data_IF_336847556171
#
_entry.id   IF_336847556171
#
_cell.length_a   1.000
_cell.length_b   1.000
_cell.length_c   1.000
_cell.angle_alpha   90.00
_cell.angle_beta   90.00
_cell.angle_gamma   90.00
#
_symmetry.space_group_name_H-M   'P 1'
#
loop_
_entity.id
_entity.type
_entity.pdbx_description
1 polymer ?
#
# COMPACT_ATOMS: atom_id res chain seq x y z
N UNK A 1 -17.96 -11.05 22.36
CA UNK A 1 -18.04 -9.27 21.56
C UNK A 1 -17.70 -10.22 20.11
N UNK A 2 -18.39 -9.78 19.18
CA UNK A 2 -18.01 -10.04 17.98
C UNK A 2 -16.76 -8.88 17.70
N UNK A 3 -15.68 -10.15 16.91
CA UNK A 3 -14.31 -9.16 16.43
C UNK A 3 -14.72 -8.76 15.51
N UNK A 4 -13.87 -7.35 15.35
CA UNK A 4 -14.26 -6.20 14.41
C UNK A 4 -13.34 -7.13 13.60
N UNK A 5 -14.19 -7.11 11.91
CA UNK A 5 -13.09 -6.98 10.71
C UNK A 5 -12.50 -5.85 10.57
N UNK A 6 -11.24 -5.75 10.21
CA UNK A 6 -10.37 -5.06 9.43
C UNK A 6 -10.56 -5.14 8.13
N UNK A 7 -10.88 -4.35 7.59
CA UNK A 7 -10.33 -4.26 5.90
C UNK A 7 -9.16 -3.35 5.61
N UNK A 8 -8.43 -3.61 4.81
CA UNK A 8 -7.18 -2.90 4.86
C UNK A 8 -7.24 -2.65 2.65
N UNK A 9 -6.65 -1.57 2.55
CA UNK A 9 -6.08 -1.58 1.02
C UNK A 9 -5.92 -3.02 0.20
N UNK A 10 -4.93 -3.51 0.62
CA UNK A 10 -4.81 -4.95 -0.40
C UNK A 10 -5.63 -5.88 0.39
N UNK A 11 -6.58 -5.94 1.36
CA UNK A 11 -7.64 -6.88 1.23
C UNK A 11 -8.86 -6.42 0.11
N UNK A 12 -9.01 -5.10 -0.04
CA UNK A 12 -10.02 -4.86 -0.74
C UNK A 12 -9.50 -5.01 -2.03
N UNK A 13 -7.92 -5.00 -2.60
CA UNK A 13 -7.77 -5.02 -3.91
C UNK A 13 -8.01 -6.41 -4.42
N UNK A 14 -8.21 -7.43 -3.22
CA UNK A 14 -8.73 -9.05 -3.74
C UNK A 14 -9.87 -9.05 -4.05
N UNK A 15 -10.73 -7.78 -3.80
CA UNK A 15 -12.47 -8.43 -3.88
C UNK A 15 -12.33 -7.08 -6.03
N UNK A 16 -11.55 -6.74 -5.94
CA UNK A 16 -10.99 -6.27 -7.65
C UNK A 16 -10.94 -7.51 -8.38
N UNK A 17 -10.27 -8.31 -7.82
CA UNK A 17 -9.44 -9.57 -8.08
C UNK A 17 -10.54 -10.64 -8.66
N UNK A 18 -11.06 -10.78 -7.32
CA UNK A 18 -12.03 -11.46 -7.10
C UNK A 18 -13.35 -11.61 -6.14
N UNK A 19 -14.73 -11.15 -6.80
CA UNK A 19 -15.38 -11.15 -5.25
C UNK A 19 -15.99 -12.14 -4.35
N UNK A 20 -15.73 -13.62 -4.95
CA UNK A 20 -15.44 -14.40 -4.33
C UNK A 20 -14.50 -14.78 -3.40
N UNK A 21 -13.53 -14.87 -3.92
CA UNK A 21 -11.91 -14.86 -3.11
C UNK A 21 -12.28 -13.96 -1.73
N UNK A 22 -12.59 -12.57 -2.02
CA UNK A 22 -12.40 -11.70 -0.90
C UNK A 22 -13.40 -12.08 0.07
N UNK A 23 -14.95 -12.85 -0.03
CA UNK A 23 -15.65 -13.29 0.75
C UNK A 23 -15.45 -13.90 1.75
N UNK A 24 -14.76 -15.20 0.75
CA UNK A 24 -14.34 -16.76 1.51
C UNK A 24 -13.35 -16.40 2.10
N UNK A 25 -12.42 -15.04 1.91
CA UNK A 25 -10.76 -14.48 3.03
C UNK A 25 -11.40 -13.93 4.16
N UNK A 26 -12.50 -13.25 4.24
CA UNK A 26 -13.04 -12.63 5.53
C UNK A 26 -14.20 -13.05 6.38
N UNK A 27 -15.19 -14.10 4.94
CA UNK A 27 -16.03 -14.44 5.80
C UNK A 27 -15.87 -15.57 6.82
N UNK A 28 -14.85 -17.00 5.74
CA UNK A 28 -14.25 -18.01 5.74
C UNK A 28 -13.20 -18.46 6.35
N UNK A 29 -12.18 -17.30 6.38
CA UNK A 29 -11.06 -17.70 6.31
C UNK A 29 -10.19 -18.29 5.43
N UNK A 30 -10.79 -18.26 4.42
CA UNK A 30 -9.92 -19.28 3.46
C UNK A 30 -9.59 -18.38 2.33
N UNK A 31 -7.97 -18.29 2.42
CA UNK A 31 -7.64 -17.21 1.35
C UNK A 31 -6.73 -18.11 0.30
N UNK A 32 -6.30 -16.92 -1.20
CA UNK A 32 -6.15 -17.81 -1.85
C UNK A 32 -4.75 -18.17 -1.79
N UNK A 33 -4.13 -19.26 -2.22
CA UNK A 33 -2.50 -19.96 -2.08
C UNK A 33 -2.08 -18.86 -1.98
N UNK A 34 -0.65 -18.50 -1.23
CA UNK A 34 0.65 -18.05 -1.13
C UNK A 34 1.09 -17.53 -2.62
N UNK A 35 1.17 -16.80 -3.29
CA UNK A 35 2.46 -16.22 -4.31
C UNK A 35 3.68 -15.99 -3.87
N UNK A 36 4.11 -16.31 -4.48
CA UNK A 36 5.54 -16.48 -4.61
C UNK A 36 6.55 -15.20 -4.34
N UNK A 37 6.66 -13.99 -3.51
CA UNK A 37 7.14 -13.16 -3.30
C UNK A 37 8.89 -12.96 -2.99
N UNK A 38 9.03 -11.99 -3.38
CA UNK A 38 10.65 -11.77 -3.31
C UNK A 38 10.90 -11.19 -1.83
N UNK A 39 11.58 -12.12 -1.31
CA UNK A 39 12.57 -12.17 0.40
C UNK A 39 13.13 -11.07 -0.09
N UNK A 40 13.62 -10.40 -0.89
CA UNK A 40 14.98 -9.44 -0.98
C UNK A 40 14.04 -7.94 -0.95
N UNK A 41 13.38 -7.77 -1.67
CA UNK A 41 12.44 -6.90 -1.72
C UNK A 41 11.53 -6.32 -0.15
N UNK A 42 10.94 -7.22 0.42
CA UNK A 42 10.76 -7.04 1.76
C UNK A 42 11.91 -6.91 2.69
N UNK A 43 13.69 -7.26 2.14
CA UNK A 43 14.27 -6.53 3.16
C UNK A 43 14.83 -5.03 2.87
N UNK A 44 14.52 -4.95 1.50
CA UNK A 44 14.82 -3.76 1.04
C UNK A 44 14.12 -2.52 1.75
N UNK A 45 12.73 -3.02 2.12
CA UNK A 45 11.87 -2.23 2.52
C UNK A 45 12.24 -1.81 4.04
N UNK A 46 12.76 -2.30 5.32
CA UNK A 46 12.85 -2.37 6.60
C UNK A 46 14.49 -1.58 6.25
N UNK A 47 15.35 -1.91 5.23
CA UNK A 47 16.68 -1.59 5.06
C UNK A 47 16.66 0.08 4.61
N UNK A 48 15.52 0.77 4.38
CA UNK A 48 14.92 2.47 3.29
C UNK A 48 14.32 2.61 5.14
N UNK A 49 13.18 1.32 5.42
CA UNK A 49 12.62 2.53 6.88
C UNK A 49 13.57 2.77 8.15
N UNK A 50 14.74 1.72 8.12
CA UNK A 50 15.66 2.06 9.01
C UNK A 50 16.69 3.42 8.69
N UNK A 51 16.90 2.96 7.62
CA UNK A 51 18.08 4.40 7.28
C UNK A 51 17.03 5.82 7.11
N UNK A 52 15.76 5.77 6.83
CA UNK A 52 14.91 7.58 7.41
C UNK A 52 14.56 7.80 8.29
N UNK A 53 15.01 6.43 9.22
CA UNK A 53 14.64 6.53 11.03
C UNK A 53 15.60 7.20 11.16
N UNK A 54 16.79 7.24 10.56
CA UNK A 54 18.16 7.78 11.57
C UNK A 54 18.33 9.64 11.11
N UNK A 55 17.96 9.72 10.32
CA UNK A 55 17.50 11.36 10.00
C UNK A 55 15.94 11.77 10.64
N UNK A 56 15.43 11.37 10.84
CA UNK A 56 13.44 11.62 11.83
C UNK A 56 13.83 12.41 13.12
N UNK A 57 15.18 12.69 13.91
CA UNK A 57 15.53 13.27 15.03
C UNK A 57 16.47 14.68 14.78
N UNK A 58 16.88 14.41 13.21
CA UNK A 58 17.76 15.97 12.92
C UNK A 58 16.79 16.59 12.56
N UNK A 59 15.90 16.73 11.89
CA UNK A 59 14.53 17.13 11.24
C UNK A 59 14.89 17.39 9.90
N UNK A 60 15.75 16.80 9.29
CA UNK A 60 16.94 16.76 7.45
C UNK A 60 15.93 15.19 7.13
N UNK A 61 15.67 15.39 5.63
CA UNK A 61 15.12 14.56 5.04
C UNK A 61 16.30 13.59 4.65
N UNK A 62 16.44 12.33 4.46
CA UNK A 62 17.62 11.37 3.63
C UNK A 62 18.17 11.87 2.98
N UNK A 63 19.38 12.19 2.57
CA UNK A 63 19.66 12.56 1.22
C UNK A 63 19.42 11.65 -0.24
N UNK A 64 18.79 10.44 -0.09
CA UNK A 64 18.56 10.08 -1.16
C UNK A 64 17.51 10.66 -1.76
N UNK A 65 16.78 11.30 -0.95
CA UNK A 65 15.35 12.33 -1.26
C UNK A 65 15.47 14.22 -0.65
N UNK A 66 16.41 14.38 -0.61
CA UNK A 66 16.58 15.70 -0.38
C UNK A 66 17.36 16.62 -1.84
N UNK A 67 16.14 17.36 -1.50
CA UNK A 67 16.84 18.07 -3.38
C UNK A 67 15.21 18.01 -3.79
N UNK A 68 14.38 16.16 -3.70
CA UNK A 68 13.48 16.13 -4.40
C UNK A 68 11.89 16.42 -3.87
N UNK A 69 11.97 16.12 -2.35
CA UNK A 69 10.78 16.66 -1.79
C UNK A 69 11.04 17.74 -0.83
N UNK A 70 10.20 18.32 -0.22
CA UNK A 70 10.04 19.57 0.45
C UNK A 70 9.12 18.71 1.70
N UNK A 71 9.81 19.46 2.75
CA UNK A 71 8.96 18.97 3.96
C UNK A 71 10.13 18.61 5.28
N UNK A 72 9.47 17.75 5.92
CA UNK A 72 10.26 16.86 7.30
C UNK A 72 9.88 15.58 7.66
N UNK A 73 10.21 14.53 8.04
CA UNK A 73 9.57 13.42 8.27
C UNK A 73 9.00 13.36 9.47
N UNK A 74 7.95 12.90 9.13
CA UNK A 74 6.54 13.07 10.73
C UNK A 74 7.30 12.61 12.10
N UNK A 75 7.37 12.82 12.82
CA UNK A 75 8.01 13.10 14.27
C UNK A 75 6.74 13.02 15.22
N UNK A 76 6.72 12.56 16.42
CA UNK A 76 6.82 11.10 16.21
C UNK A 76 6.56 10.01 15.07
N UNK A 77 6.60 9.33 14.34
CA UNK A 77 6.51 8.76 13.17
C UNK A 77 5.04 7.69 13.80
N UNK A 78 4.01 7.64 13.01
CA UNK A 78 2.99 6.76 13.79
C UNK A 78 2.67 6.14 11.92
N UNK A 79 3.09 4.77 12.03
CA UNK A 79 3.14 3.85 10.91
C UNK A 79 1.57 3.15 10.62
N UNK A 80 0.94 3.21 12.02
CA UNK A 80 0.05 2.63 11.32
C UNK A 80 -1.51 3.08 12.00
N UNK A 81 -2.65 3.50 10.83
CA UNK A 81 -3.50 3.81 11.29
C UNK A 81 -4.73 3.52 11.34
N UNK A 82 -6.16 3.60 11.90
CA UNK A 82 -7.11 2.47 11.32
C UNK A 82 -8.18 3.50 11.83
N UNK A 83 -9.45 2.95 11.01
CA UNK A 83 -10.31 3.51 12.30
C UNK A 83 -11.82 2.90 11.84
N UNK A 84 -12.73 3.34 13.03
CA UNK A 84 -14.14 2.28 13.18
C UNK A 84 -14.79 3.02 11.91
N UNK A 85 -15.26 1.89 11.12
CA UNK A 85 -16.49 2.19 10.28
C UNK A 85 -17.82 1.98 11.12
N UNK A 86 -18.20 1.08 11.46
CA UNK A 86 -19.50 1.17 12.64
C UNK A 86 -19.18 -0.22 13.62
N UNK A 87 -19.95 -0.98 13.99
CA UNK A 87 -19.57 -2.02 15.18
C UNK A 87 -19.22 -3.24 14.62
N UNK A 88 -19.15 -3.93 13.58
CA UNK A 88 -18.27 -4.83 12.86
C UNK A 88 -17.55 -4.66 12.29
N UNK A 89 -17.22 -3.15 11.47
CA UNK A 89 -16.34 -3.28 10.57
C UNK A 89 -15.03 -1.73 10.83
N UNK A 90 -14.00 -1.84 9.98
CA UNK A 90 -12.84 -0.84 10.64
C UNK A 90 -11.76 -1.30 9.47
N UNK A 91 -10.89 0.02 9.09
CA UNK A 91 -10.35 0.02 7.62
C UNK A 91 -8.75 0.68 8.55
N UNK A 92 -7.50 -0.35 8.09
CA UNK A 92 -6.41 0.19 8.60
C UNK A 92 -5.65 0.24 7.49
N UNK A 93 -4.35 0.58 7.84
CA UNK A 93 -2.69 0.57 7.12
C UNK A 93 -2.14 0.75 7.51
N UNK A 94 -0.80 0.62 7.52
CA UNK A 94 0.84 1.10 7.34
C UNK A 94 1.14 2.04 6.28
N UNK A 95 1.49 2.71 6.75
CA UNK A 95 2.44 3.43 5.82
C UNK A 95 3.59 3.13 5.85
N UNK A 96 4.90 3.37 5.12
CA UNK A 96 6.29 3.27 5.09
C UNK A 96 7.01 4.86 5.49
N UNK A 97 6.24 5.61 4.55
CA UNK A 97 6.98 6.70 5.69
C UNK A 97 5.73 8.13 5.35
N UNK A 98 5.57 9.19 5.85
CA UNK A 98 4.93 10.51 6.02
C UNK A 98 6.27 11.61 5.91
N UNK A 99 5.76 12.53 5.36
CA UNK A 99 6.43 14.02 5.02
C UNK A 99 5.36 14.70 5.65
N UNK A 100 5.94 15.79 6.21
CA UNK A 100 5.26 17.12 6.76
C UNK A 100 5.37 18.28 6.31
N UNK A 101 4.85 18.64 5.44
CA UNK A 101 5.15 20.01 4.65
C UNK A 101 5.38 20.98 5.55
N UNK A 102 5.83 21.96 5.13
CA UNK A 102 5.95 23.24 5.75
C UNK A 102 4.45 24.04 6.10
N UNK A 103 3.69 23.65 5.32
CA UNK A 103 1.83 24.17 5.98
C UNK A 103 1.34 23.06 6.76
N UNK A 104 2.17 22.06 7.20
CA UNK A 104 1.66 20.87 8.37
C UNK A 104 0.65 19.91 7.42
N UNK A 105 0.65 20.16 6.26
CA UNK A 105 0.10 18.92 5.39
C UNK A 105 0.87 17.32 5.49
N UNK A 106 0.12 16.19 5.63
CA UNK A 106 0.84 15.29 6.16
C UNK A 106 0.22 14.66 4.73
N UNK A 107 1.40 14.30 4.14
CA UNK A 107 1.92 13.83 2.69
C UNK A 107 2.35 12.05 2.79
N UNK A 108 1.83 10.83 2.46
CA UNK A 108 2.07 9.45 2.56
C UNK A 108 3.53 9.46 1.15
N UNK A 109 4.19 8.54 1.74
CA UNK A 109 5.43 8.09 0.89
C UNK A 109 5.84 6.66 1.11
N UNK A 110 5.53 6.20 -0.33
CA UNK A 110 5.17 4.65 -0.12
C UNK A 110 6.29 3.95 -1.38
N UNK A 111 7.04 3.57 -0.66
CA UNK A 111 8.35 2.86 -1.23
C UNK A 111 8.07 1.20 -2.30
N UNK A 112 8.70 1.63 -3.35
CA UNK A 112 8.21 0.37 -4.52
C UNK A 112 10.25 0.18 -4.75
N UNK A 113 10.24 -1.16 -4.51
CA UNK A 113 11.75 -1.71 -4.94
C UNK A 113 11.17 -2.53 -6.72
N UNK A 114 11.77 -1.94 -7.57
CA UNK A 114 12.14 -2.18 -8.52
C UNK A 114 12.86 -2.94 -9.06
N UNK A 115 12.89 -3.92 -10.12
CA UNK A 115 13.97 -4.82 -11.16
C UNK A 115 14.73 -4.22 -11.83
N UNK A 116 13.93 -2.94 -12.36
CA UNK A 116 14.12 -2.14 -13.67
C UNK A 116 13.65 -0.39 -13.34
N UNK A 117 14.27 0.10 -14.16
CA UNK A 117 13.82 1.85 -14.44
C UNK A 117 11.94 1.57 -14.79
N UNK A 118 11.84 2.63 -13.63
CA UNK A 118 9.58 2.66 -13.84
C UNK A 118 9.62 3.85 -14.34
N UNK A 119 10.34 4.80 -14.69
CA UNK A 119 10.06 6.30 -15.56
C UNK A 119 9.19 5.97 -16.36
N UNK A 120 9.37 4.97 -17.48
CA UNK A 120 8.16 4.83 -18.74
C UNK A 120 7.04 3.83 -18.75
N UNK A 121 6.84 3.58 -17.56
CA UNK A 121 6.59 2.89 -16.74
C UNK A 121 4.82 3.40 -16.37
N UNK A 122 3.77 3.02 -17.05
CA UNK A 122 1.97 3.44 -16.33
C UNK A 122 2.03 2.90 -14.98
N UNK A 123 1.82 4.07 -14.12
CA UNK A 123 1.24 4.17 -12.74
C UNK A 123 0.62 2.84 -12.40
N UNK A 124 0.45 1.58 -11.59
CA UNK A 124 -0.32 0.58 -10.83
C UNK A 124 -1.83 1.04 -10.87
N UNK A 125 -2.90 0.63 -10.95
CA UNK A 125 -4.07 1.15 -10.19
C UNK A 125 -4.03 0.67 -8.77
N UNK A 126 -3.37 -0.11 -8.32
CA UNK A 126 -3.06 -0.43 -7.29
C UNK A 126 -2.29 0.63 -6.56
N UNK A 127 -1.24 0.96 -7.07
CA UNK A 127 -0.30 1.96 -6.26
C UNK A 127 -1.06 3.25 -6.11
N UNK A 128 -1.49 3.57 -6.70
CA UNK A 128 -2.94 4.82 -7.25
C UNK A 128 -3.71 4.85 -5.53
N UNK A 129 -4.20 3.27 -6.02
CA UNK A 129 -5.22 3.29 -4.45
C UNK A 129 -4.97 2.95 -3.54
N UNK A 130 -3.30 2.83 -3.29
CA UNK A 130 -2.83 2.87 -1.57
C UNK A 130 -2.52 4.63 -1.60
N UNK A 131 -2.30 5.25 -2.23
CA UNK A 131 -2.51 6.97 -1.82
C UNK A 131 -3.32 7.00 -1.68
N UNK A 132 -4.77 7.30 -2.23
CA UNK A 132 -6.00 7.24 -2.08
C UNK A 132 -6.20 6.86 -0.59
N UNK A 133 -5.23 5.46 -0.18
CA UNK A 133 -6.10 5.20 1.07
C UNK A 133 -6.01 5.53 1.92
N UNK A 134 -4.21 5.99 1.70
CA UNK A 134 -3.23 6.62 2.80
C UNK A 134 -3.52 7.97 3.06
N UNK A 135 -4.28 8.59 2.06
CA UNK A 135 -4.81 10.45 2.48
C UNK A 135 -6.34 9.96 2.85
N UNK A 136 -6.97 8.93 2.82
CA UNK A 136 -8.22 9.13 3.46
C UNK A 136 -8.09 8.62 5.11
N UNK A 137 -6.71 7.62 5.27
CA UNK A 137 -6.77 7.07 6.77
C UNK A 137 -6.07 8.30 8.00
N UNK A 138 -5.35 9.01 7.21
CA UNK A 138 -4.68 10.48 7.46
C UNK A 138 -5.60 11.64 8.14
N UNK A 139 -6.66 11.74 7.02
CA UNK A 139 -7.87 12.37 6.88
C UNK A 139 -8.91 12.38 8.23
N UNK A 140 -9.10 10.80 8.43
CA UNK A 140 -9.77 10.65 9.37
C UNK A 140 -9.14 10.19 10.76
N UNK A 141 -8.13 10.62 10.62
CA UNK A 141 -7.08 10.49 12.20
C UNK A 141 -6.51 12.03 12.18
N UNK A 142 -7.49 13.05 12.16
CA UNK A 142 -7.86 14.61 12.18
C UNK A 142 -5.74 14.99 12.07
N UNK A 143 -5.36 14.07 10.87
CA UNK A 143 -4.08 14.61 10.03
C UNK A 143 -4.55 15.71 8.85
N UNK A 144 -3.73 17.02 8.78
CA UNK A 144 -4.13 17.96 7.78
C UNK A 144 -3.66 16.97 6.34
N UNK A 145 -3.95 17.12 5.35
CA UNK A 145 -3.42 15.91 4.42
C UNK A 145 -3.78 17.10 3.25
N UNK A 146 -2.35 16.85 2.23
CA UNK A 146 -2.58 17.30 0.97
C UNK A 146 -3.22 16.67 -0.10
N UNK A 147 -3.66 17.32 -1.24
CA UNK A 147 -3.84 16.21 -2.31
C UNK A 147 -3.62 15.90 -3.03
N UNK A 148 -2.21 14.99 -2.51
CA UNK A 148 -1.27 14.42 -3.34
C UNK A 148 -0.49 13.11 -2.29
N UNK A 149 -0.09 12.38 -2.70
CA UNK A 149 1.23 11.36 -2.26
C UNK A 149 2.22 11.01 -3.35
N UNK A 150 3.62 10.45 -2.59
CA UNK A 150 4.48 9.78 -3.40
C UNK A 150 4.87 8.30 -3.41
N UNK A 151 5.58 8.26 -4.43
CA UNK A 151 5.68 6.72 -4.94
C UNK A 151 7.57 7.32 -4.95
N UNK A 152 7.90 5.96 -4.04
CA UNK A 152 9.99 6.40 -4.07
C UNK A 152 9.89 5.13 -4.69
N UNK A 153 10.49 5.05 -5.43
CA UNK A 153 11.13 3.86 -6.25
C UNK A 153 12.70 3.90 -6.30
N UNK A 154 12.86 2.63 -5.55
CA UNK A 154 14.42 2.31 -5.85
C UNK A 154 14.73 0.93 -6.39
N UNK A 155 15.69 1.02 -7.04
CA UNK A 155 16.24 0.04 -8.63
C UNK A 155 17.47 -0.19 -8.93
N UNK A 156 17.77 -1.07 -9.30
CA UNK A 156 19.17 -0.93 -9.71
C UNK A 156 19.63 -0.39 -10.85
N UNK A 157 21.03 -0.06 -10.73
CA UNK A 157 21.39 0.80 -12.02
C UNK A 157 22.78 -0.69 -12.47
N UNK A 158 23.25 -0.23 -13.57
CA UNK A 158 24.97 -1.14 -13.67
C UNK A 158 25.61 -0.50 -12.67
N UNK A 159 26.38 -1.46 -12.17
CA UNK A 159 27.66 -1.11 -11.48
C UNK A 159 29.09 -2.13 -12.00
N UNK A 160 30.21 -0.92 -11.77
CA UNK A 160 32.10 -1.54 -11.94
C UNK A 160 32.17 -2.34 -10.60
N UNK A 161 31.67 -1.85 -9.42
CA UNK A 161 32.46 -2.08 -8.21
C UNK A 161 31.24 -3.08 -7.47
N UNK A 162 30.29 -3.43 -7.50
CA UNK A 162 28.97 -4.35 -6.60
C UNK A 162 30.05 -5.03 -5.39
N UNK A 163 31.00 -5.30 -4.92
CA UNK A 163 31.63 -5.85 -4.01
C UNK A 163 31.43 -4.77 -2.80
N UNK A 164 31.58 -3.22 -3.01
CA UNK A 164 31.79 -2.38 -2.01
C UNK A 164 30.38 -1.55 -2.09
N UNK A 165 29.82 -0.90 -3.30
CA UNK A 165 28.44 -0.61 -3.30
C UNK A 165 27.48 -1.00 -4.53
N UNK A 166 25.96 -1.55 -4.29
CA UNK A 166 24.99 -1.78 -5.22
C UNK A 166 24.48 -0.51 -5.36
N UNK A 167 24.53 -0.07 -7.38
CA UNK A 167 23.96 1.38 -7.19
C UNK A 167 22.43 1.05 -7.37
N UNK A 168 22.10 2.10 -6.33
CA UNK A 168 20.46 2.43 -6.35
C UNK A 168 20.18 3.47 -6.82
N UNK A 169 18.99 3.38 -7.81
CA UNK A 169 18.64 5.00 -8.33
C UNK A 169 17.28 5.17 -7.57
N UNK A 170 17.11 5.85 -7.27
CA UNK A 170 15.75 7.13 -6.87
C UNK A 170 15.38 7.36 -7.50
N UNK A 171 13.80 7.25 -7.62
CA UNK A 171 12.93 7.68 -8.50
C UNK A 171 11.49 7.97 -7.77
N UNK A 172 11.35 9.43 -7.90
CA UNK A 172 10.32 9.75 -7.12
C UNK A 172 9.13 10.42 -7.76
N UNK A 173 8.03 9.59 -7.70
CA UNK A 173 6.56 9.92 -9.02
C UNK A 173 5.63 10.12 -7.98
N UNK A 174 4.83 11.59 -8.23
CA UNK A 174 4.21 12.76 -7.10
C UNK A 174 2.88 11.81 -7.91
N UNK A 175 2.03 11.29 -6.80
CA UNK A 175 0.61 11.13 -7.44
C UNK A 175 -0.69 11.97 -7.12
N UNK A 176 -1.38 12.47 -7.45
CA UNK A 176 -2.27 13.31 -6.91
C UNK A 176 -3.89 11.88 -6.33
N UNK A 177 -4.09 12.17 -5.43
CA UNK A 177 -4.80 11.07 -4.89
C UNK A 177 -6.19 11.99 -4.13
N UNK A 178 -6.88 11.02 -4.41
CA UNK A 178 -8.81 11.10 -4.16
C UNK A 178 -8.95 10.07 -2.62
N UNK A 179 -9.03 10.67 -1.50
CA UNK A 179 -9.49 10.14 -0.72
C UNK A 179 -11.28 9.58 -0.62
N UNK A 180 -11.90 9.93 -1.38
CA UNK A 180 -13.59 9.43 -1.84
C UNK A 180 -13.20 8.02 -2.42
N UNK A 181 -12.28 7.78 -3.02
CA UNK A 181 -12.10 6.75 -4.20
C UNK A 181 -11.94 5.66 -2.88
N UNK A 182 -11.35 5.62 -1.63
CA UNK A 182 -11.20 5.01 -0.52
C UNK A 182 -12.67 4.40 0.13
N UNK A 183 -13.28 5.79 0.02
CA UNK A 183 -14.44 5.39 0.60
C UNK A 183 -15.38 4.48 0.10
N UNK A 184 -15.67 4.98 -1.51
CA UNK A 184 -16.67 3.89 -1.78
C UNK A 184 -16.18 2.37 -1.90
N UNK A 185 -14.58 1.91 -2.44
CA UNK A 185 -14.09 0.47 -1.99
C UNK A 185 -14.62 0.20 -0.90
N UNK A 186 -14.31 0.56 0.04
CA UNK A 186 -15.05 -0.01 1.54
C UNK A 186 -16.16 -0.01 1.76
N UNK A 187 -17.06 0.86 1.27
CA UNK A 187 -19.13 0.78 1.04
C UNK A 187 -18.85 -0.69 0.57
N UNK A 188 -18.11 -0.88 -0.76
CA UNK A 188 -18.58 -2.25 -1.94
C UNK A 188 -18.40 -3.02 -0.98
N UNK A 189 -16.97 -3.04 -0.39
CA UNK A 189 -16.39 -4.18 0.50
C UNK A 189 -17.36 -4.82 1.39
N UNK A 190 -18.12 -3.97 2.04
CA UNK A 190 -19.08 -4.37 3.45
C UNK A 190 -19.70 -5.13 2.71
N UNK A 191 -20.60 -4.12 1.33
CA UNK A 191 -21.87 -5.10 1.29
C UNK A 191 -21.60 -5.99 0.28
N UNK A 192 -20.58 -6.59 -0.22
CA UNK A 192 -20.31 -7.76 -0.59
C UNK A 192 -20.44 -9.06 0.86
N UNK A 193 -19.19 -8.60 1.64
CA UNK A 193 -19.26 -9.33 3.08
C UNK A 193 -20.29 -9.67 3.74
N UNK A 194 -21.31 -8.68 3.67
CA UNK A 194 -23.02 -8.66 4.02
C UNK A 194 -23.93 -9.57 3.57
N UNK A 195 -23.30 -9.79 2.04
CA UNK A 195 -24.13 -10.65 0.91
C UNK A 195 -24.15 -11.77 1.29
N UNK A 196 -24.93 -13.00 0.46
CA UNK A 196 -24.03 -14.17 0.31
C UNK A 196 -23.36 -14.39 -0.70
N UNK A 197 -22.24 -15.95 -0.64
CA UNK A 197 -20.90 -15.50 -1.47
C UNK A 197 -21.49 -15.12 -3.40
N UNK A 198 -20.37 -14.44 -3.45
CA UNK A 198 -20.61 -14.03 -4.38
C UNK A 198 -20.31 -15.35 -5.54
N UNK A 199 -20.54 -14.89 -7.17
CA UNK A 199 -20.23 -15.35 -8.61
C UNK A 199 -18.45 -15.23 -8.29
N UNK A 200 -17.55 -16.30 -8.81
CA UNK A 200 -16.30 -15.57 -9.19
C UNK A 200 -16.09 -14.67 -10.26
N UNK A 201 -14.94 -14.37 -9.99
CA UNK A 201 -15.08 -13.77 -11.23
C UNK A 201 -14.54 -14.18 -12.34
N UNK A 202 -15.07 -14.63 -13.75
CA UNK A 202 -14.73 -15.20 -15.03
C UNK A 202 -13.34 -15.93 -14.49
N UNK A 203 -12.17 -14.19 -15.11
CA UNK A 203 -10.85 -14.69 -14.85
C UNK A 203 -10.17 -15.24 -13.87
N UNK A 204 -10.74 -15.48 -12.97
CA UNK A 204 -9.71 -15.61 -11.10
C UNK A 204 -8.97 -17.28 -11.86
N UNK A 205 -8.10 -17.17 -11.75
CA UNK A 205 -6.83 -18.69 -11.49
C UNK A 205 -7.28 -19.82 -10.82
N UNK A 206 -7.26 -18.88 -9.41
CA UNK A 206 -7.28 -19.46 -8.30
C UNK A 206 -9.27 -20.29 -8.20
N UNK A 207 -10.24 -19.51 -8.48
CA UNK A 207 -11.51 -20.25 -8.47
C UNK A 207 -11.54 -21.21 -9.84
N UNK A 208 -11.03 -21.12 -11.11
CA UNK A 208 -10.87 -22.02 -12.14
C UNK A 208 -10.15 -23.22 -11.80
N UNK A 209 -9.03 -23.24 -11.16
CA UNK A 209 -8.52 -24.24 -10.86
C UNK A 209 -9.52 -25.26 -9.82
N UNK A 210 -10.13 -24.60 -8.94
CA UNK A 210 -10.37 -25.29 -7.73
C UNK A 210 -12.12 -26.11 -8.76
N UNK A 211 -12.45 -25.66 -9.61
CA UNK A 211 -13.46 -25.80 -10.45
C UNK A 211 -13.23 -27.04 -11.35
N UNK A 212 -12.12 -27.39 -11.57
CA UNK A 212 -11.56 -28.38 -12.36
C UNK A 212 -11.98 -29.24 -12.52
N UNK A 213 -12.89 -29.81 -12.89
CA UNK A 213 -13.11 -31.66 -12.71
C UNK A 213 -12.29 -32.24 -14.17
N UNK A 214 -11.33 -33.02 -13.52
CA UNK A 214 -10.75 -34.37 -14.33
C UNK A 214 -11.60 -35.51 -14.47
N UNK A 215 -12.33 -35.20 -15.63
CA UNK A 215 -12.77 -36.89 -16.22
C UNK A 215 -11.81 -37.42 -16.40
N UNK A 216 -12.06 -38.62 -15.92
CA UNK A 216 -11.52 -40.44 -15.81
C UNK A 216 -11.46 -40.80 -17.11
#
# INVERSE_FOLDING_TARGET
MANTIWLSHTGIEALERCPRCFWLQYVKGIYQPEGIVSRLANRFDKVLKNYFNIYRNTGELPPMIQGKIEGKLQNPYQETYWIRIDNRYGFKGKLDECIVEKNGEHIPLDFKTASTDPRDRETLAAYQSQIDAYLFLLAQNNKKVGDFGYLMYVYPDQGTELHDKFPMVIHIKKLRGNPANTAKKIASAIRILEGKMPAPAPSCPFCNYRNIRIEE
#
